data_IF_388451692901
#
_entry.id   IF_388451692901
#
_cell.length_a   1.000
_cell.length_b   1.000
_cell.length_c   1.000
_cell.angle_alpha   90.00
_cell.angle_beta   90.00
_cell.angle_gamma   90.00
#
_symmetry.space_group_name_H-M   'P 1'
#
loop_
_entity.id
_entity.type
_entity.pdbx_description
1 polymer ?
#
# COMPACT_ATOMS: atom_id res chain seq x y z
N UNK A 1 -14.04 -1.79 -13.49
CA UNK A 1 -13.85 -2.12 -12.27
C UNK A 1 -13.73 -0.14 -11.90
N UNK A 2 -14.93 0.05 -11.13
CA UNK A 2 -15.00 1.66 -10.75
C UNK A 2 -13.80 1.68 -9.86
N UNK A 3 -13.13 2.66 -9.95
CA UNK A 3 -11.76 2.88 -8.83
C UNK A 3 -12.50 3.15 -7.71
N UNK A 4 -12.30 2.45 -6.79
CA UNK A 4 -13.40 2.67 -5.33
C UNK A 4 -11.93 3.58 -4.74
N UNK A 5 -11.07 3.77 -4.75
CA UNK A 5 -9.61 4.74 -4.21
C UNK A 5 -10.56 6.01 -4.36
N UNK A 6 -10.45 6.14 -5.54
CA UNK A 6 -10.47 7.61 -6.58
C UNK A 6 -10.99 8.28 -5.19
N UNK A 7 -12.15 7.95 -4.95
CA UNK A 7 -12.76 8.69 -3.73
C UNK A 7 -12.32 9.26 -2.34
N UNK A 8 -11.73 7.68 -1.55
CA UNK A 8 -11.03 7.56 -0.55
C UNK A 8 -9.66 8.52 -1.00
N UNK A 9 -8.74 8.84 -1.86
CA UNK A 9 -8.10 9.39 -2.42
C UNK A 9 -8.32 11.22 -2.46
N UNK A 10 -9.20 11.71 -3.09
CA UNK A 10 -9.58 13.00 -3.02
C UNK A 10 -10.44 13.20 -1.35
N UNK A 11 -10.96 12.41 -0.63
CA UNK A 11 -11.40 12.87 0.32
C UNK A 11 -10.41 13.01 1.20
N UNK A 12 -9.23 12.72 1.04
CA UNK A 12 -7.88 13.24 1.91
C UNK A 12 -7.50 14.49 1.14
N UNK A 13 -7.64 14.90 -0.04
CA UNK A 13 -7.51 16.48 -0.62
C UNK A 13 -8.58 17.55 0.51
N UNK A 14 -9.82 17.60 0.07
CA UNK A 14 -10.34 18.47 0.19
C UNK A 14 -11.47 18.07 1.22
N UNK A 15 -11.48 17.01 2.13
CA UNK A 15 -12.31 16.85 3.10
C UNK A 15 -13.98 16.61 2.56
N UNK A 16 -14.19 16.62 1.50
CA UNK A 16 -15.96 16.95 1.07
C UNK A 16 -16.68 15.29 1.29
N UNK A 17 -17.36 15.74 2.45
CA UNK A 17 -18.36 14.42 2.60
C UNK A 17 -19.17 13.69 1.90
N UNK A 18 -19.31 14.22 0.03
CA UNK A 18 -19.57 13.20 -1.01
C UNK A 18 -19.21 12.53 -1.35
N UNK A 19 -17.55 12.69 -1.16
CA UNK A 19 -16.75 11.42 -1.22
C UNK A 19 -17.06 10.14 -0.50
N UNK A 20 -17.12 10.66 0.76
CA UNK A 20 -17.72 9.28 1.82
C UNK A 20 -18.91 8.89 0.91
N UNK A 21 -20.07 9.13 0.51
CA UNK A 21 -20.95 8.75 0.51
C UNK A 21 -21.18 7.71 -1.31
N UNK A 22 -20.06 8.65 -2.19
CA UNK A 22 -19.61 7.89 -3.20
C UNK A 22 -18.63 6.38 -2.72
N UNK A 23 -18.01 6.96 -1.95
CA UNK A 23 -17.26 5.77 -1.55
C UNK A 23 -17.96 4.32 -1.05
N UNK A 24 -18.78 5.08 -0.39
CA UNK A 24 -19.68 3.86 0.43
C UNK A 24 -20.55 3.33 -0.60
N UNK A 25 -21.18 3.62 -1.74
CA UNK A 25 -21.78 3.45 -2.64
C UNK A 25 -21.45 2.22 -3.46
N UNK A 26 -20.36 2.99 -4.34
CA UNK A 26 -19.73 1.98 -4.96
C UNK A 26 -18.96 0.78 -4.16
N UNK A 27 -18.33 0.91 -2.86
CA UNK A 27 -17.84 -0.44 -2.44
C UNK A 27 -19.37 -1.71 -1.73
N UNK A 28 -20.57 -0.85 -1.80
CA UNK A 28 -21.55 -1.82 -1.94
C UNK A 28 -21.62 -2.51 -3.27
N UNK A 29 -21.85 -1.66 -4.50
CA UNK A 29 -22.02 -2.19 -5.84
C UNK A 29 -20.61 -3.59 -6.10
N UNK A 30 -19.42 -3.37 -5.46
CA UNK A 30 -18.30 -3.97 -5.30
C UNK A 30 -18.99 -5.52 -4.53
N UNK A 31 -19.07 -5.23 -3.57
CA UNK A 31 -19.73 -6.27 -2.77
C UNK A 31 -20.89 -7.00 -3.01
N UNK A 32 -22.36 -6.51 -3.51
CA UNK A 32 -23.18 -7.34 -4.56
C UNK A 32 -22.40 -7.65 -5.52
N UNK A 33 -20.96 -7.55 -6.08
CA UNK A 33 -20.86 -7.91 -7.33
C UNK A 33 -20.25 -9.22 -6.87
N UNK A 34 -19.90 -9.27 -5.85
CA UNK A 34 -18.67 -11.05 -5.01
C UNK A 34 -19.63 -11.87 -5.65
N UNK A 35 -19.58 -12.91 -6.78
CA UNK A 35 -20.08 -13.82 -6.94
C UNK A 35 -19.93 -14.76 -5.53
N UNK A 36 -21.11 -15.67 -4.61
CA UNK A 36 -21.55 -16.28 -3.78
C UNK A 36 -20.57 -17.28 -4.03
N UNK A 37 -19.45 -18.03 -4.33
CA UNK A 37 -18.60 -18.68 -4.15
C UNK A 37 -18.76 -18.72 -2.53
N UNK A 38 -19.30 -20.16 -1.78
CA UNK A 38 -19.07 -19.89 -0.57
C UNK A 38 -17.44 -19.72 -0.07
N UNK A 39 -17.07 -18.77 0.67
CA UNK A 39 -15.88 -18.32 1.08
C UNK A 39 -16.47 -17.77 2.68
N UNK A 40 -16.20 -18.21 3.63
CA UNK A 40 -16.83 -18.06 4.91
C UNK A 40 -15.31 -16.98 5.29
N UNK A 41 -15.10 -16.90 4.96
CA UNK A 41 -13.98 -15.64 4.55
C UNK A 41 -13.35 -14.72 3.59
N UNK A 42 -12.88 -13.44 3.89
CA UNK A 42 -12.90 -12.56 2.62
C UNK A 42 -11.39 -11.39 3.45
N UNK A 43 -10.90 -11.34 2.35
CA UNK A 43 -9.37 -10.71 2.39
C UNK A 43 -9.65 -9.41 1.58
N UNK A 44 -9.88 -8.31 2.21
CA UNK A 44 -9.78 -6.95 1.45
C UNK A 44 -8.58 -6.38 1.59
N UNK A 45 -7.55 -6.39 0.39
CA UNK A 45 -6.16 -5.56 0.93
C UNK A 45 -6.06 -4.57 -0.39
N UNK A 46 -6.59 -3.36 0.25
CA UNK A 46 -6.46 -1.40 -0.51
C UNK A 46 -5.60 -0.54 0.73
N UNK A 47 -4.94 -0.18 0.16
CA UNK A 47 -3.97 0.93 1.16
C UNK A 47 -5.10 2.10 0.83
N UNK A 48 -5.47 2.49 -0.47
CA UNK A 48 -6.08 3.62 -1.05
C UNK A 48 -7.47 3.82 0.07
N UNK A 49 -7.82 2.51 0.60
CA UNK A 49 -9.07 2.52 1.14
C UNK A 49 -8.74 3.97 2.33
N UNK A 50 -7.93 3.92 3.02
CA UNK A 50 -7.12 4.87 4.32
C UNK A 50 -6.94 6.16 3.53
N UNK A 51 -7.12 6.86 2.23
CA UNK A 51 -7.23 7.70 1.12
C UNK A 51 -5.86 7.58 0.72
N UNK A 52 -5.34 8.53 0.50
CA UNK A 52 -4.07 9.11 -0.40
C UNK A 52 -3.03 9.23 0.59
N UNK A 53 -2.15 8.26 -0.33
CA UNK A 53 -0.76 7.98 0.42
C UNK A 53 -0.27 9.08 0.13
N UNK A 54 0.62 10.08 1.45
CA UNK A 54 1.65 10.88 1.81
C UNK A 54 2.62 11.31 0.47
N UNK A 55 2.71 12.80 0.63
CA UNK A 55 3.56 13.18 -0.45
C UNK A 55 3.25 13.41 -1.57
N UNK A 56 1.95 13.36 -2.24
CA UNK A 56 1.07 13.82 -3.37
C UNK A 56 -0.22 14.00 -3.22
N UNK A 57 -0.06 15.44 -4.41
CA UNK A 57 -1.24 16.12 -4.22
C UNK A 57 -1.24 17.17 -2.89
N UNK A 58 -0.33 17.24 -2.52
CA UNK A 58 0.29 18.26 -1.24
C UNK A 58 -0.75 17.48 0.25
N UNK A 59 -0.70 16.26 0.09
CA UNK A 59 -1.22 15.81 1.25
C UNK A 59 0.34 14.96 2.14
N UNK A 60 0.50 15.02 3.29
CA UNK A 60 1.56 14.95 3.83
C UNK A 60 1.17 13.89 5.01
N UNK A 61 0.00 13.39 5.49
CA UNK A 61 -0.69 12.66 6.55
C UNK A 61 -1.48 11.59 6.06
N UNK A 62 -1.97 10.50 7.21
CA UNK A 62 -3.16 9.65 7.23
C UNK A 62 -4.21 10.75 7.98
N UNK A 63 -4.51 12.12 8.24
CA UNK A 63 -5.66 12.33 9.14
C UNK A 63 -6.95 12.00 8.19
N UNK A 64 -7.34 11.56 7.30
CA UNK A 64 -8.57 11.24 6.52
C UNK A 64 -8.53 9.90 7.05
N UNK A 65 -8.28 8.83 7.53
CA UNK A 65 -7.92 7.95 8.08
C UNK A 65 -9.41 7.37 8.57
N UNK A 66 -9.35 7.87 9.86
CA UNK A 66 -10.65 7.66 10.60
C UNK A 66 -11.87 7.68 10.07
N UNK A 67 -12.50 9.12 9.14
CA UNK A 67 -13.83 9.23 8.99
C UNK A 67 -13.71 7.85 7.46
N UNK A 68 -12.53 7.99 6.99
CA UNK A 68 -12.69 6.60 5.80
C UNK A 68 -12.76 5.60 6.12
N UNK A 69 -12.17 4.87 7.48
CA UNK A 69 -12.51 3.39 7.95
C UNK A 69 -13.53 3.29 8.12
N UNK A 70 -14.00 4.86 9.27
CA UNK A 70 -15.57 4.31 9.38
C UNK A 70 -16.75 4.04 8.64
N UNK A 71 -16.48 4.86 7.45
CA UNK A 71 -17.08 4.71 6.10
C UNK A 71 -16.90 2.95 5.91
N UNK A 72 -16.15 2.36 5.33
CA UNK A 72 -15.82 1.14 4.98
C UNK A 72 -16.56 0.07 6.44
N UNK A 73 -15.69 0.04 7.69
CA UNK A 73 -16.93 -0.71 8.44
C UNK A 73 -18.04 -0.42 8.56
N UNK A 74 -18.96 0.53 8.25
CA UNK A 74 -20.42 0.31 8.22
C UNK A 74 -20.34 -0.38 6.67
N UNK A 75 -19.93 0.44 5.65
CA UNK A 75 -20.93 -0.68 4.54
C UNK A 75 -20.34 -2.34 4.47
N UNK A 76 -19.08 -2.70 5.21
CA UNK A 76 -19.15 -3.92 5.52
C UNK A 76 -20.25 -4.55 6.70
N UNK A 77 -20.14 -3.86 7.77
CA UNK A 77 -21.27 -3.94 8.65
C UNK A 77 -22.89 -4.28 8.14
N UNK A 78 -23.16 -3.35 7.10
CA UNK A 78 -24.33 -3.52 6.43
C UNK A 78 -24.55 -4.37 5.57
N UNK A 79 -23.25 -4.90 4.85
CA UNK A 79 -23.62 -5.90 3.90
C UNK A 79 -23.22 -7.24 4.59
N UNK A 80 -22.31 -7.54 5.23
CA UNK A 80 -21.92 -9.01 6.27
C UNK A 80 -22.76 -8.95 7.47
N UNK A 81 -23.57 -8.26 8.10
CA UNK A 81 -24.48 -8.20 9.20
C UNK A 81 -23.19 -7.64 10.39
N UNK A 82 -23.80 -6.71 11.70
CA UNK A 82 -23.31 -6.58 12.56
C UNK A 82 -22.79 -7.25 13.45
N UNK A 83 -22.81 -9.01 13.36
CA UNK A 83 -21.85 -9.87 13.56
C UNK A 83 -21.14 -10.24 12.99
N UNK A 84 -20.71 -9.78 11.92
CA UNK A 84 -19.73 -10.11 10.94
C UNK A 84 -18.26 -9.68 11.97
N UNK A 85 -17.05 -10.67 11.50
CA UNK A 85 -16.08 -10.40 12.67
C UNK A 85 -14.80 -9.45 11.15
N UNK A 86 -14.99 -8.42 11.56
CA UNK A 86 -14.26 -7.28 10.99
C UNK A 86 -12.67 -7.48 11.55
N UNK A 87 -11.35 -7.80 10.78
CA UNK A 87 -10.17 -6.97 11.45
C UNK A 87 -9.25 -6.59 10.57
N UNK A 88 -8.71 -5.23 11.11
CA UNK A 88 -7.74 -4.42 10.42
C UNK A 88 -6.05 -5.08 10.54
N UNK A 89 -5.52 -5.00 9.57
CA UNK A 89 -4.10 -5.27 9.73
C UNK A 89 -3.29 -4.21 8.84
N UNK A 90 -2.69 -3.84 9.65
CA UNK A 90 -1.48 -2.31 8.66
C UNK A 90 -0.10 -3.02 9.02
N UNK A 91 0.24 -3.18 7.88
CA UNK A 91 1.71 -3.10 7.31
C UNK A 91 2.39 -1.65 7.75
N UNK A 92 3.36 -1.40 8.69
CA UNK A 92 3.72 -0.54 9.17
C UNK A 92 5.35 -0.69 8.56
N UNK A 93 5.95 0.85 8.23
CA UNK A 93 7.48 0.85 7.72
C UNK A 93 7.98 1.82 8.97
N UNK A 94 9.54 1.59 8.99
CA UNK A 94 10.27 2.41 9.65
C UNK A 94 10.19 3.73 9.05
N UNK A 95 10.20 4.89 9.79
CA UNK A 95 10.01 6.11 9.44
C UNK A 95 11.01 6.98 8.10
N UNK A 96 12.55 6.59 8.60
CA UNK A 96 13.19 7.18 7.08
C UNK A 96 13.15 6.05 6.01
N UNK A 97 12.75 5.00 5.89
CA UNK A 97 12.49 3.69 4.91
C UNK A 97 11.79 4.22 4.08
N UNK A 98 10.29 4.92 4.92
CA UNK A 98 9.22 4.98 4.43
C UNK A 98 9.58 6.16 3.30
N UNK A 99 9.82 7.37 4.27
CA UNK A 99 9.83 8.30 3.56
C UNK A 99 10.71 8.50 2.34
N UNK A 100 11.55 7.82 2.49
CA UNK A 100 12.48 7.40 1.31
C UNK A 100 12.00 6.63 -0.09
N UNK A 101 11.03 5.56 0.49
CA UNK A 101 10.09 4.98 -0.20
C UNK A 101 9.31 5.90 -0.88
N UNK A 102 8.24 6.87 -0.51
CA UNK A 102 7.22 7.74 -0.77
C UNK A 102 8.43 8.82 -1.46
N UNK A 103 9.16 9.56 -1.65
CA UNK A 103 10.10 10.23 -2.78
C UNK A 103 10.52 9.12 -3.71
N UNK A 104 11.16 8.14 -3.68
CA UNK A 104 11.49 7.21 -4.88
C UNK A 104 10.21 7.03 -5.68
N UNK A 105 9.09 6.58 -5.05
CA UNK A 105 7.43 6.79 -5.75
C UNK A 105 6.97 7.71 -6.39
N UNK A 106 6.96 8.57 -5.72
CA UNK A 106 6.53 10.61 -6.19
C UNK A 106 7.34 10.43 -7.11
N UNK A 107 9.05 10.49 -6.92
CA UNK A 107 9.87 10.87 -8.15
C UNK A 107 9.16 10.29 -9.76
N UNK A 108 8.97 8.66 -9.54
CA UNK A 108 8.64 7.95 -10.81
C UNK A 108 7.38 8.09 -11.20
N UNK A 109 6.98 9.13 -10.61
CA UNK A 109 5.02 9.14 -11.01
C UNK A 109 5.05 10.57 -11.08
N UNK A 110 5.07 11.50 -10.74
CA UNK A 110 5.68 12.81 -11.33
C UNK A 110 6.69 13.47 -11.29
N UNK A 111 6.77 14.76 -11.81
CA UNK A 111 7.73 15.55 -12.63
C UNK A 111 8.19 16.49 -10.91
N UNK A 112 7.97 15.64 -9.99
CA UNK A 112 8.84 16.33 -8.59
C UNK A 112 10.26 16.69 -8.69
N UNK A 113 10.36 17.76 -8.38
CA UNK A 113 11.58 18.77 -8.41
C UNK A 113 12.49 18.23 -6.89
N UNK A 114 11.65 18.42 -5.79
CA UNK A 114 12.40 18.34 -4.33
C UNK A 114 13.10 16.95 -4.49
N UNK A 115 14.44 17.02 -3.51
CA UNK A 115 15.38 15.87 -3.45
C UNK A 115 14.82 15.51 -2.17
N UNK A 116 15.44 14.25 -1.88
CA UNK A 116 14.95 13.18 -1.02
C UNK A 116 14.80 13.97 0.52
N UNK A 117 15.71 14.88 0.86
CA UNK A 117 15.59 15.28 2.03
C UNK A 117 14.44 16.99 2.05
N UNK A 118 14.41 17.57 1.28
CA UNK A 118 13.28 18.55 1.09
C UNK A 118 11.96 17.34 1.03
N UNK A 119 11.22 16.50 0.54
CA UNK A 119 10.72 15.91 0.40
C UNK A 119 10.31 15.40 2.34
N UNK A 120 11.58 14.51 2.66
CA UNK A 120 11.41 13.71 4.04
C UNK A 120 10.90 14.68 5.10
N UNK A 121 11.58 16.84 4.85
CA UNK A 121 11.13 17.32 5.81
C UNK A 121 9.58 17.87 5.87
N UNK A 122 8.84 17.58 4.85
CA UNK A 122 7.98 17.88 4.32
C UNK A 122 6.63 16.63 5.53
N UNK A 123 7.32 15.37 4.60
CA UNK A 123 6.48 14.37 5.76
C UNK A 123 6.93 13.76 6.85
N UNK A 124 8.26 14.45 7.73
CA UNK A 124 8.14 14.09 9.25
C UNK A 124 7.23 13.92 10.49
N UNK A 125 7.00 15.43 10.20
CA UNK A 125 5.60 15.26 11.10
C UNK A 125 4.64 14.54 11.24
N UNK A 126 4.50 13.65 10.38
CA UNK A 126 3.43 12.65 10.02
C UNK A 126 3.68 11.63 9.60
N UNK A 127 5.40 10.90 10.56
CA UNK A 127 6.30 10.21 9.30
C UNK A 127 6.11 9.06 10.88
N UNK A 128 5.43 9.06 11.98
CA UNK A 128 4.89 8.46 12.74
C UNK A 128 3.47 7.03 12.42
N UNK A 129 4.21 6.20 11.65
CA UNK A 129 3.03 5.30 11.16
C UNK A 129 2.37 4.07 12.18
N UNK A 130 2.83 4.17 13.49
CA UNK A 130 2.71 3.59 14.70
C UNK A 130 1.56 4.35 15.39
N UNK A 131 2.11 5.49 15.65
CA UNK A 131 1.17 6.55 16.60
C UNK A 131 -0.33 6.83 15.50
N UNK A 132 -0.19 6.65 14.32
CA UNK A 132 -1.38 6.44 13.15
C UNK A 132 -1.84 5.48 13.70
N UNK A 133 -1.47 4.16 13.65
CA UNK A 133 -2.24 2.74 13.68
C UNK A 133 -3.26 3.16 15.43
N UNK A 134 -2.03 3.53 16.61
CA UNK A 134 -3.05 3.78 17.86
C UNK A 134 -4.05 5.02 17.82
N UNK A 135 -3.88 5.86 16.89
CA UNK A 135 -5.11 6.34 17.30
C UNK A 135 -6.20 5.86 16.68
N UNK A 136 -6.06 4.96 15.50
CA UNK A 136 -7.25 4.69 15.12
C UNK A 136 -7.43 3.17 15.95
N UNK A 137 -6.85 2.84 17.02
CA UNK A 137 -7.45 1.99 17.89
C UNK A 137 -7.96 2.41 18.84
N UNK A 138 -7.74 3.62 18.78
CA UNK A 138 -8.56 4.70 20.10
C UNK A 138 -10.05 5.35 19.65
N UNK A 139 -10.23 5.42 18.51
CA UNK A 139 -11.16 5.63 17.42
C UNK A 139 -12.17 4.72 17.63
N UNK A 140 -11.38 3.31 17.02
CA UNK A 140 -12.24 2.52 17.20
C UNK A 140 -12.19 0.73 18.35
N UNK A 141 -12.64 1.64 19.41
CA UNK A 141 -12.18 0.37 21.07
C UNK A 141 -12.55 -0.60 20.11
N UNK A 142 -13.77 -1.19 19.60
CA UNK A 142 -14.40 -2.49 19.25
C UNK A 142 -13.94 -3.30 18.03
N UNK A 143 -12.95 -2.33 17.25
CA UNK A 143 -12.49 -2.92 16.03
C UNK A 143 -11.05 -3.80 16.28
N UNK A 144 -11.10 -4.60 16.24
CA UNK A 144 -9.51 -5.68 16.72
C UNK A 144 -8.64 -5.17 15.30
N UNK A 145 -8.19 -3.75 15.44
CA UNK A 145 -6.71 -3.14 15.15
C UNK A 145 -5.39 -3.37 15.09
N UNK A 146 -5.08 -4.01 14.23
CA UNK A 146 -2.95 -4.48 15.09
C UNK A 146 -2.60 -3.79 13.65
N UNK A 147 -0.86 -4.03 13.58
CA UNK A 147 -0.02 -3.66 12.91
C UNK A 147 1.14 -4.79 12.98
N UNK A 148 1.64 -4.64 11.86
CA UNK A 148 2.99 -5.36 11.51
C UNK A 148 3.87 -4.51 11.05
N UNK A 149 5.25 -4.72 11.39
CA UNK A 149 6.48 -4.13 10.68
C UNK A 149 6.62 -4.72 9.25
N UNK A 150 7.00 -4.26 8.37
CA UNK A 150 7.62 -4.63 7.13
C UNK A 150 8.98 -5.36 6.98
N UNK A 151 9.70 -4.51 7.54
CA UNK A 151 10.90 -4.99 8.09
C UNK A 151 11.19 -6.31 8.59
N UNK A 152 10.28 -7.12 9.97
CA UNK A 152 10.43 -7.95 10.71
C UNK A 152 9.41 -8.85 9.92
N UNK A 153 8.64 -8.57 9.10
CA UNK A 153 7.62 -9.53 8.03
C UNK A 153 8.11 -10.28 7.42
N UNK A 154 9.51 -10.33 6.92
CA UNK A 154 10.10 -10.73 5.65
C UNK A 154 10.37 -11.91 6.11
N UNK A 155 10.93 -11.95 7.84
CA UNK A 155 11.18 -13.41 8.23
C UNK A 155 10.48 -14.30 8.55
N UNK A 156 9.43 -13.80 8.52
CA UNK A 156 7.93 -14.68 8.71
C UNK A 156 7.70 -15.90 7.75
N UNK A 157 7.13 -17.13 8.34
CA UNK A 157 7.11 -17.78 7.62
C UNK A 157 6.50 -17.61 5.98
N UNK A 158 5.25 -16.77 5.95
CA UNK A 158 4.46 -16.28 4.68
C UNK A 158 5.60 -15.04 3.85
N UNK A 159 6.26 -14.22 5.14
CA UNK A 159 6.29 -12.83 4.62
C UNK A 159 5.31 -12.04 5.23
N UNK A 160 4.66 -10.88 4.83
CA UNK A 160 3.75 -9.92 5.20
C UNK A 160 2.29 -10.99 5.58
N UNK A 161 2.21 -12.07 4.34
CA UNK A 161 0.95 -13.08 4.48
C UNK A 161 0.79 -13.35 5.94
N UNK A 162 1.62 -13.79 6.93
CA UNK A 162 1.61 -14.84 7.92
C UNK A 162 0.89 -12.93 9.03
N UNK A 163 0.69 -12.56 8.82
CA UNK A 163 -0.16 -11.63 10.11
C UNK A 163 -1.83 -11.84 9.54
N UNK A 164 -2.08 -11.70 8.32
CA UNK A 164 -3.57 -12.29 7.71
C UNK A 164 -3.76 -13.77 7.61
N UNK A 165 -3.02 -14.97 7.80
CA UNK A 165 -2.89 -16.79 7.78
C UNK A 165 -3.21 -16.55 9.59
N UNK A 166 -2.69 -16.08 10.40
CA UNK A 166 -2.57 -16.01 11.60
C UNK A 166 -3.57 -16.07 11.93
N UNK A 167 -4.46 -15.02 11.18
CA UNK A 167 -6.06 -14.51 11.58
C UNK A 167 -6.87 -15.86 10.78
N UNK A 168 -7.09 -15.89 9.65
CA UNK A 168 -7.74 -16.82 9.18
C UNK A 168 -7.97 -18.49 9.74
N UNK A 169 -7.06 -18.48 10.73
CA UNK A 169 -7.32 -19.87 10.83
C UNK A 169 -7.38 -21.07 10.26
N UNK A 170 -6.40 -21.17 9.50
CA UNK A 170 -6.90 -22.08 8.18
C UNK A 170 -6.49 -23.55 8.38
N UNK A 171 -7.38 -24.30 8.41
CA UNK A 171 -7.31 -25.70 8.67
C UNK A 171 -5.42 -26.22 8.50
N UNK A 172 -5.05 -27.02 9.00
CA UNK A 172 -3.52 -27.21 9.26
C UNK A 172 -3.22 -28.04 8.01
N UNK A 173 -3.85 -28.98 7.48
CA UNK A 173 -3.67 -29.34 5.92
C UNK A 173 -3.18 -28.08 4.73
N UNK A 174 -4.07 -27.09 4.97
CA UNK A 174 -4.09 -26.19 3.92
C UNK A 174 -2.90 -25.57 3.95
N UNK A 175 -2.05 -25.35 4.94
CA UNK A 175 -0.97 -24.56 4.97
C UNK A 175 0.28 -25.14 4.31
N UNK A 176 -0.04 -26.45 4.53
CA UNK A 176 1.73 -26.46 3.71
C UNK A 176 1.83 -26.24 2.06
N UNK A 177 0.14 -26.09 1.74
CA UNK A 177 -0.19 -25.38 0.09
C UNK A 177 0.45 -24.40 -0.60
N UNK A 178 0.66 -23.34 0.53
CA UNK A 178 0.46 -21.88 0.96
C UNK A 178 2.68 -21.42 0.80
N UNK A 179 2.33 -20.85 -0.87
CA UNK A 179 3.64 -20.96 -0.94
C UNK A 179 4.31 -19.22 -0.66
N UNK A 180 5.05 -18.98 0.13
CA UNK A 180 5.95 -17.51 0.48
C UNK A 180 6.21 -17.19 -0.57
N UNK A 181 5.56 -15.83 -1.23
CA UNK A 181 5.75 -15.10 -2.21
C UNK A 181 7.55 -14.50 -2.35
N UNK A 182 8.10 -14.35 -3.08
CA UNK A 182 9.37 -13.65 -3.23
C UNK A 182 8.95 -12.13 -3.32
N UNK A 183 10.03 -11.79 -2.26
CA UNK A 183 10.15 -9.95 -2.26
C UNK A 183 9.63 -8.85 -3.72
N UNK A 184 8.40 -8.24 -3.56
CA UNK A 184 8.25 -7.55 -4.57
C UNK A 184 9.38 -6.42 -4.78
N UNK A 185 9.00 -5.44 -5.79
CA UNK A 185 9.36 -4.12 -5.70
C UNK A 185 10.48 -3.51 -4.91
N UNK A 186 11.78 -4.43 -4.69
CA UNK A 186 12.83 -3.53 -4.40
C UNK A 186 13.22 -2.13 -4.98
N UNK A 187 13.74 -1.60 -3.93
CA UNK A 187 14.98 -0.27 -4.41
C UNK A 187 15.90 -0.15 -5.51
N UNK A 188 15.80 0.29 -6.90
CA UNK A 188 16.44 0.32 -7.53
C UNK A 188 17.86 0.94 -6.97
N UNK A 189 18.35 1.05 -8.05
CA UNK A 189 19.92 2.06 -7.90
C UNK A 189 19.87 3.36 -7.37
N UNK A 190 20.66 3.57 -7.02
CA UNK A 190 20.51 5.17 -6.16
C UNK A 190 20.38 6.01 -8.02
N UNK A 191 21.42 5.81 -8.37
CA UNK A 191 21.80 6.60 -9.63
C UNK A 191 20.29 6.63 -10.43
N UNK A 192 19.92 5.71 -10.84
CA UNK A 192 18.77 6.29 -11.64
C UNK A 192 17.66 7.11 -11.09
N UNK A 193 17.65 7.52 -9.94
CA UNK A 193 16.55 8.38 -9.15
C UNK A 193 17.49 9.71 -8.98
N UNK A 194 18.77 9.83 -9.24
CA UNK A 194 19.39 10.90 -9.40
C UNK A 194 19.50 11.48 -10.80
N UNK A 195 19.28 10.31 -11.67
CA UNK A 195 19.23 10.70 -13.32
C UNK A 195 17.54 11.19 -13.14
N UNK A 196 16.35 10.56 -13.03
CA UNK A 196 15.06 10.74 -12.87
C UNK A 196 14.63 12.76 -12.05
N UNK A 197 15.57 12.77 -11.00
CA UNK A 197 15.36 14.08 -10.18
C UNK A 197 15.98 15.49 -11.35
N UNK A 198 16.97 14.98 -11.80
CA UNK A 198 17.61 15.46 -13.11
C UNK A 198 16.60 16.26 -14.16
N UNK A 199 16.04 14.89 -14.59
CA UNK A 199 15.13 14.73 -15.68
C UNK A 199 14.13 15.72 -15.11
N UNK A 200 13.21 15.63 -14.45
CA UNK A 200 12.38 16.72 -13.85
C UNK A 200 12.55 17.57 -13.68
N UNK A 201 13.95 18.07 -13.03
CA UNK A 201 14.28 19.22 -12.91
C UNK A 201 14.73 20.27 -14.38
N UNK A 202 15.04 19.46 -15.29
CA UNK A 202 15.05 19.68 -16.65
C UNK A 202 14.20 20.74 -17.27
N UNK A 203 14.31 21.18 -17.90
CA UNK A 203 13.19 22.20 -19.54
C UNK A 203 12.93 21.81 -20.70
N UNK A 204 12.74 20.41 -20.89
CA UNK A 204 12.94 19.26 -21.77
C UNK A 204 11.23 19.93 -21.67
N UNK A 205 10.89 20.37 -23.42
CA UNK A 205 9.40 20.39 -23.62
C UNK A 205 8.71 18.83 -23.01
N UNK A 206 7.16 18.95 -23.31
CA UNK A 206 6.76 17.64 -22.58
C UNK A 206 6.74 16.26 -23.02
N UNK A 207 6.90 16.39 -24.60
CA UNK A 207 7.33 15.38 -25.52
C UNK A 207 8.67 14.53 -25.32
N UNK A 208 9.74 15.26 -25.01
CA UNK A 208 11.07 15.14 -24.84
C UNK A 208 11.33 14.42 -23.76
N UNK A 209 10.87 15.08 -22.62
CA UNK A 209 10.31 14.65 -20.85
C UNK A 209 9.96 13.33 -21.04
N UNK A 210 8.81 13.25 -22.03
CA UNK A 210 7.93 11.53 -21.77
C UNK A 210 8.89 10.99 -21.99
N UNK A 211 9.38 10.75 -23.57
CA UNK A 211 10.36 10.28 -23.96
C UNK A 211 11.71 9.51 -23.36
N UNK A 212 12.63 10.12 -22.64
CA UNK A 212 13.70 10.51 -21.55
C UNK A 212 13.30 10.05 -20.54
N UNK A 213 12.03 10.51 -19.86
CA UNK A 213 11.42 9.78 -18.44
C UNK A 213 11.07 8.12 -18.82
N UNK A 214 10.77 7.70 -20.06
CA UNK A 214 10.04 6.65 -20.12
C UNK A 214 11.00 5.31 -20.64
N UNK A 215 12.64 6.05 -20.85
CA UNK A 215 13.59 5.58 -20.61
C UNK A 215 13.96 4.97 -19.73
N UNK A 216 14.19 5.86 -18.70
CA UNK A 216 14.93 5.44 -17.77
C UNK A 216 13.76 4.77 -16.32
N UNK A 217 12.59 4.97 -16.82
CA UNK A 217 11.68 3.75 -15.99
C UNK A 217 11.31 2.25 -16.32
N UNK A 218 11.79 2.38 -17.90
CA UNK A 218 12.28 0.98 -18.12
C UNK A 218 13.75 0.20 -17.58
N UNK A 219 14.58 1.14 -17.69
CA UNK A 219 15.85 0.81 -17.17
C UNK A 219 15.53 0.17 -16.04
N UNK A 220 14.80 1.49 -14.59
CA UNK A 220 14.45 0.67 -13.23
C UNK A 220 14.07 -0.30 -13.56
N UNK A 221 13.01 -0.85 -13.91
CA UNK A 221 12.10 -2.29 -14.40
C UNK A 221 13.06 -3.35 -14.47
N UNK A 222 14.08 -3.11 -15.15
CA UNK A 222 15.17 -3.78 -15.44
C UNK A 222 15.92 -4.33 -14.44
N UNK A 223 16.77 -3.37 -13.97
CA UNK A 223 17.38 -3.14 -12.43
C UNK A 223 16.64 -3.62 -11.40
N UNK A 224 15.51 -3.58 -10.99
CA UNK A 224 14.59 -3.95 -9.94
C UNK A 224 14.27 -5.29 -10.61
N UNK A 225 13.90 -6.33 -11.43
CA UNK A 225 14.16 -7.64 -11.75
C UNK A 225 15.04 -8.53 -11.31
N UNK A 226 16.32 -7.36 -11.91
CA UNK A 226 17.84 -8.38 -12.14
C UNK A 226 17.92 -8.73 -10.60
N UNK A 227 17.67 -7.56 -9.20
CA UNK A 227 17.74 -7.51 -7.71
C UNK A 227 17.17 -8.57 -7.44
N UNK A 228 15.44 -8.33 -7.73
CA UNK A 228 14.92 -9.65 -7.46
C UNK A 228 15.28 -11.26 -7.65
N UNK A 229 15.75 -11.17 -8.55
CA UNK A 229 16.45 -12.48 -9.17
C UNK A 229 17.42 -12.96 -8.28
N UNK A 230 18.43 -12.25 -7.88
CA UNK A 230 19.55 -12.12 -7.22
C UNK A 230 19.45 -12.23 -5.31
N UNK A 231 17.93 -11.97 -5.58
CA UNK A 231 17.43 -12.24 -3.67
C UNK A 231 16.54 -13.45 -3.60
N UNK A 232 16.23 -13.87 -4.68
CA UNK A 232 15.45 -15.63 -4.48
C UNK A 232 16.71 -16.35 -4.46
N UNK A 233 16.69 -17.36 -3.05
CA UNK A 233 17.62 -18.40 -2.88
C UNK A 233 17.29 -19.31 -4.09
N UNK A 234 18.64 -19.60 -4.04
CA UNK A 234 18.47 -21.01 -5.04
C UNK A 234 17.00 -21.97 -4.28
N UNK A 235 16.34 -22.26 -5.47
CA UNK A 235 15.98 -23.21 -5.09
C UNK A 235 16.80 -24.20 -6.11
N UNK A 236 17.39 -25.02 -5.17
CA UNK A 236 18.05 -26.31 -5.14
C UNK A 236 17.07 -26.79 -6.27
N UNK A 237 17.12 -26.86 -7.67
CA UNK A 237 16.54 -28.39 -8.49
C UNK A 237 16.96 -29.58 -7.49
N UNK A 238 15.89 -30.18 -7.15
CA UNK A 238 15.99 -31.32 -6.97
C UNK A 238 15.37 -31.73 -7.77
N UNK A 239 16.63 -31.91 -8.77
CA UNK A 239 16.50 -33.16 -9.90
C UNK A 239 16.77 -34.64 -8.69
N UNK A 240 16.35 -34.92 -8.37
CA UNK A 240 16.54 -36.47 -7.76
C UNK A 240 15.51 -37.36 -8.04
N UNK A 241 15.29 -38.40 -9.10
CA UNK A 241 14.81 -39.67 -9.58
C UNK A 241 13.74 -39.51 -10.73
#
# INVERSE_FOLDING_TARGET
>A
MNDIHTHATDFSRDGHAGHLKTLARELHEILDGLKAEPADQLIISEENLLGQMPGKNDVFSYAAAPPLLACVLDVLHDHFGEQAEIKVIFGTRESESWMSSIWKHTLTVKRLQDDEETLKEKLRPDSDLQGVVQELQHFFPDVPISSFSLEDSMSSEFGPATSFLNWMNLPAELRPLIRKTARRNPAGPAEIYAQLLELNRSSLNASEFRSARDALLEELKVQRKAIMARSLPDVEKNTDD
#
